data_IF_140449101224
#
_entry.id   IF_140449101224
#
_cell.length_a   1.000
_cell.length_b   1.000
_cell.length_c   1.000
_cell.angle_alpha   90.00
_cell.angle_beta   90.00
_cell.angle_gamma   90.00
#
_symmetry.space_group_name_H-M   'P 1'
#
loop_
_entity.id
_entity.type
_entity.pdbx_description
1 polymer ?
#
# COMPACT_ATOMS: atom_id res chain seq x y z
N UNK A 1 1.73 22.47 -16.56
CA UNK A 1 1.41 21.71 -15.19
C UNK A 1 2.48 21.06 -14.72
N UNK A 2 2.13 20.91 -13.00
CA UNK A 2 3.34 20.05 -12.13
C UNK A 2 2.75 18.76 -11.91
N UNK A 3 3.55 18.00 -12.42
CA UNK A 3 2.79 15.99 -11.94
C UNK A 3 2.81 16.22 -10.43
N UNK A 4 3.56 17.19 -9.39
CA UNK A 4 3.21 16.50 -7.93
C UNK A 4 1.87 16.92 -7.52
N UNK A 5 1.27 18.08 -7.91
CA UNK A 5 -0.12 18.85 -8.10
C UNK A 5 -1.52 17.61 -8.40
N UNK A 6 -2.06 17.03 -7.36
CA UNK A 6 -3.30 16.20 -7.48
C UNK A 6 -3.95 16.94 -8.12
N UNK A 7 -5.08 18.23 -8.51
CA UNK A 7 -5.41 18.78 -9.30
C UNK A 7 -5.61 18.92 -10.48
N UNK A 8 -4.28 18.58 -10.96
CA UNK A 8 -3.54 18.79 -12.06
C UNK A 8 -3.43 17.16 -12.97
N UNK A 9 -3.48 16.27 -12.19
CA UNK A 9 -3.59 15.02 -12.27
C UNK A 9 -4.39 13.74 -12.85
N UNK A 10 -4.23 12.75 -13.43
CA UNK A 10 -5.36 11.75 -13.98
C UNK A 10 -5.39 10.77 -13.13
N UNK A 11 -4.46 10.39 -12.24
CA UNK A 11 -4.05 9.08 -11.46
C UNK A 11 -5.15 9.46 -10.26
N UNK A 12 -5.53 10.42 -9.81
CA UNK A 12 -6.93 9.47 -8.59
C UNK A 12 -7.73 9.19 -9.27
N UNK A 13 -8.40 9.83 -10.86
CA UNK A 13 -9.55 9.24 -11.06
C UNK A 13 -9.34 7.43 -11.86
N UNK A 14 -7.86 7.65 -12.27
CA UNK A 14 -7.67 6.31 -12.94
C UNK A 14 -7.68 5.18 -11.39
N UNK A 15 -6.98 5.84 -10.39
CA UNK A 15 -6.54 5.22 -9.46
C UNK A 15 -8.47 4.87 -8.13
N UNK A 16 -9.04 5.56 -8.40
CA UNK A 16 -10.71 5.58 -7.98
C UNK A 16 -11.35 4.67 -8.93
N UNK A 17 -10.93 4.15 -10.47
CA UNK A 17 -11.84 3.24 -11.30
C UNK A 17 -11.03 2.31 -10.75
N UNK A 18 -9.98 1.71 -10.77
CA UNK A 18 -9.31 0.33 -10.38
C UNK A 18 -10.24 -0.07 -9.31
N UNK A 19 -9.97 1.13 -7.83
CA UNK A 19 -10.53 0.50 -6.73
C UNK A 19 -12.13 0.64 -6.96
N UNK A 20 -12.78 0.72 -7.72
CA UNK A 20 -14.72 0.32 -8.15
C UNK A 20 -14.40 -0.42 -8.58
N UNK A 21 -13.80 -1.27 -9.55
CA UNK A 21 -13.61 -2.43 -10.75
C UNK A 21 -13.30 -3.43 -9.20
N UNK A 22 -12.71 -3.30 -8.35
CA UNK A 22 -12.66 -4.42 -7.61
C UNK A 22 -13.40 -4.18 -6.20
N UNK A 23 -14.58 -3.15 -6.20
CA UNK A 23 -15.44 -2.78 -5.28
C UNK A 23 -14.75 -2.85 -4.27
N UNK A 24 -14.42 -2.09 -4.43
CA UNK A 24 -13.48 -1.00 -3.47
C UNK A 24 -13.75 0.56 -3.38
N UNK A 25 -14.28 1.54 -2.08
CA UNK A 25 -14.60 3.06 -2.25
C UNK A 25 -12.99 3.57 -2.31
N UNK A 26 -12.28 3.33 -1.54
CA UNK A 26 -11.78 4.54 -0.73
C UNK A 26 -10.01 4.08 -0.54
N UNK A 27 -10.10 2.39 0.36
CA UNK A 27 -8.46 1.81 -0.35
C UNK A 27 -8.60 0.15 0.04
N UNK A 28 -7.36 -0.34 -0.48
CA UNK A 28 -7.21 -1.70 -0.91
C UNK A 28 -5.67 -1.57 -0.13
N UNK A 29 -5.41 -3.22 0.15
CA UNK A 29 -4.68 -3.68 0.22
C UNK A 29 -4.37 -5.17 -0.11
N UNK A 30 -3.18 -5.55 -1.10
CA UNK A 30 -2.59 -6.85 -1.86
C UNK A 30 -1.82 -7.33 -1.38
N UNK A 31 -1.66 -8.20 -1.35
CA UNK A 31 -0.21 -8.87 -0.63
C UNK A 31 -0.07 -9.21 0.89
N UNK A 32 0.66 -8.87 1.60
CA UNK A 32 0.91 -8.92 2.73
C UNK A 32 0.68 -10.56 3.38
N UNK A 33 1.43 -11.54 2.91
CA UNK A 33 1.24 -13.11 3.18
C UNK A 33 1.81 -13.14 4.73
N UNK A 34 1.51 -13.49 5.68
CA UNK A 34 2.24 -13.40 6.67
C UNK A 34 2.21 -15.08 7.26
N UNK A 35 3.81 -15.03 7.46
CA UNK A 35 4.46 -16.59 7.73
C UNK A 35 5.12 -16.21 9.14
N UNK A 36 5.56 -17.55 9.70
CA UNK A 36 6.52 -17.70 10.74
C UNK A 36 7.93 -18.49 9.97
N UNK A 37 9.02 -17.63 9.98
CA UNK A 37 10.35 -18.00 9.76
C UNK A 37 11.09 -18.75 10.86
N UNK A 38 10.52 -18.70 12.36
CA UNK A 38 11.37 -19.27 12.98
C UNK A 38 10.39 -18.29 14.20
N UNK A 39 10.70 -18.80 15.57
CA UNK A 39 9.80 -18.46 16.39
C UNK A 39 9.85 -17.21 16.90
N UNK A 40 10.69 -16.81 16.58
CA UNK A 40 10.60 -15.16 17.27
C UNK A 40 10.77 -13.78 15.68
N UNK A 41 10.68 -14.55 14.73
CA UNK A 41 10.71 -13.84 12.95
C UNK A 41 9.49 -13.94 12.11
N UNK A 42 9.16 -13.20 12.19
CA UNK A 42 7.66 -13.32 11.03
C UNK A 42 8.03 -12.63 9.64
N UNK A 43 7.59 -13.11 8.58
CA UNK A 43 8.01 -12.72 7.46
C UNK A 43 6.79 -12.18 6.94
N UNK A 44 6.45 -10.89 6.43
CA UNK A 44 5.51 -10.50 5.71
C UNK A 44 6.09 -10.42 4.35
N UNK A 45 5.36 -10.76 3.06
CA UNK A 45 5.79 -10.97 1.98
C UNK A 45 5.31 -9.43 1.92
N UNK A 46 5.88 -8.80 0.27
CA UNK A 46 5.64 -7.86 -0.38
C UNK A 46 4.80 -7.94 -0.56
N UNK A 47 3.58 -6.15 -0.48
CA UNK A 47 2.67 -6.36 -0.89
C UNK A 47 2.66 -4.92 -1.32
N UNK A 48 1.31 -4.39 -1.86
CA UNK A 48 0.78 -3.17 -2.11
C UNK A 48 -0.35 -2.18 -1.61
N UNK A 49 -0.65 -1.03 -1.16
CA UNK A 49 -1.70 -0.55 -1.03
C UNK A 49 -1.71 0.60 -2.26
N UNK A 50 -3.05 0.23 -2.44
CA UNK A 50 -3.69 1.59 -3.05
C UNK A 50 -4.92 2.18 -2.37
N UNK A 51 -4.68 3.53 -2.74
CA UNK A 51 -5.48 5.03 -2.09
C UNK A 51 -5.98 5.66 -3.64
N UNK A 52 -7.12 6.44 -3.28
CA UNK A 52 -7.73 7.20 -4.41
C UNK A 52 -6.76 8.51 -5.02
N UNK A 53 -5.80 8.44 -4.22
CA UNK A 53 -4.59 9.54 -4.67
C UNK A 53 -2.96 9.40 -4.67
N UNK A 54 -2.90 7.35 -4.41
CA UNK A 54 -1.56 7.28 -4.22
C UNK A 54 -1.39 5.82 -4.03
N UNK A 55 -0.21 5.21 -4.13
CA UNK A 55 0.28 3.82 -4.32
C UNK A 55 1.52 3.45 -3.24
N UNK A 56 1.70 2.67 -2.50
CA UNK A 56 2.66 2.74 -1.57
C UNK A 56 2.73 1.20 -1.82
N UNK A 57 4.31 0.57 -2.21
CA UNK A 57 4.89 -0.42 -2.18
C UNK A 57 5.46 -0.43 -1.13
N UNK A 58 5.06 -1.86 -0.13
CA UNK A 58 5.97 -2.10 0.89
C UNK A 58 6.58 -3.50 0.46
N UNK A 59 7.78 -3.25 0.46
CA UNK A 59 9.08 -4.64 0.87
C UNK A 59 8.90 -5.90 1.27
N UNK A 60 9.28 -6.79 1.29
CA UNK A 60 9.03 -7.90 2.06
C UNK A 60 9.97 -7.46 3.60
N UNK A 61 8.95 -8.12 4.60
CA UNK A 61 9.82 -7.29 5.99
C UNK A 61 9.86 -8.53 6.77
N UNK A 62 11.28 -8.76 7.47
CA UNK A 62 11.45 -9.66 8.74
C UNK A 62 11.15 -9.13 10.03
N UNK A 63 9.93 -9.04 10.38
CA UNK A 63 9.68 -8.16 11.80
C UNK A 63 10.54 -9.18 13.10
N UNK A 64 10.67 -8.62 13.94
CA UNK A 64 11.33 -9.11 15.23
C UNK A 64 10.69 -8.81 16.38
N UNK A 65 9.65 -9.39 16.88
CA UNK A 65 8.69 -8.59 18.45
C UNK A 65 9.73 -8.14 18.92
N UNK A 66 10.03 -7.10 20.19
CA UNK A 66 10.58 -6.88 20.94
C UNK A 66 10.31 -7.70 22.26
N UNK A 67 11.79 -7.67 22.88
CA UNK A 67 12.32 -9.15 23.59
C UNK A 67 11.43 -9.08 24.75
N UNK A 68 11.06 -7.73 25.37
CA UNK A 68 9.91 -6.96 26.15
C UNK A 68 8.63 -7.38 26.09
N UNK A 69 8.33 -7.62 24.83
CA UNK A 69 6.47 -7.73 24.97
C UNK A 69 6.31 -9.38 24.99
N UNK A 70 4.81 -8.94 25.69
CA UNK A 70 4.06 -10.58 25.53
C UNK A 70 3.58 -10.55 24.54
N UNK A 71 2.67 -9.22 24.03
CA UNK A 71 1.67 -9.35 22.95
C UNK A 71 2.17 -7.76 22.23
N UNK A 72 1.38 -7.31 21.21
CA UNK A 72 2.03 -6.50 20.15
C UNK A 72 1.54 -6.84 18.96
N UNK A 73 1.00 -5.16 18.24
CA UNK A 73 0.92 -5.01 17.03
C UNK A 73 2.32 -4.90 15.99
N UNK A 74 2.44 -4.94 14.95
CA UNK A 74 3.07 -4.02 14.13
C UNK A 74 1.99 -3.19 12.89
N UNK A 75 2.62 -1.89 12.90
CA UNK A 75 1.62 -0.86 11.87
C UNK A 75 2.39 -0.33 10.87
N UNK A 76 2.01 0.19 9.82
CA UNK A 76 2.12 0.90 8.79
C UNK A 76 2.13 2.29 8.87
N UNK A 77 3.26 3.29 8.56
CA UNK A 77 2.34 4.82 8.65
C UNK A 77 2.90 5.00 7.08
N UNK A 78 1.51 5.64 6.48
CA UNK A 78 2.23 6.07 4.61
C UNK A 78 2.66 7.74 4.69
N UNK A 79 3.05 8.13 4.36
CA UNK A 79 3.79 9.39 4.73
C UNK A 79 3.91 9.52 2.65
N UNK A 80 3.55 10.89 2.51
CA UNK A 80 3.39 11.69 1.15
C UNK A 80 4.32 12.76 1.39
N UNK A 81 4.93 13.38 0.31
CA UNK A 81 5.89 14.55 0.76
C UNK A 81 6.19 14.99 -0.80
N UNK A 82 6.24 16.63 -0.75
CA UNK A 82 6.51 17.33 -2.22
C UNK A 82 7.72 17.33 -2.27
N UNK A 83 8.46 17.02 -3.06
CA UNK A 83 10.13 17.28 -3.35
C UNK A 83 10.36 17.41 -4.44
N UNK A 84 12.39 17.53 -4.64
CA UNK A 84 12.65 18.20 -6.02
C UNK A 84 12.28 19.77 -6.44
N UNK A 85 12.48 20.71 -5.42
CA UNK A 85 12.07 21.89 -5.68
C UNK A 85 12.89 22.53 -7.13
N UNK A 86 12.08 23.21 -7.98
CA UNK A 86 12.65 24.08 -9.30
C UNK A 86 12.13 25.04 -9.76
N UNK A 87 12.79 25.86 -10.52
CA UNK A 87 12.35 27.05 -10.67
C UNK A 87 11.46 26.33 -12.53
N UNK A 88 9.80 26.75 -11.83
CA UNK A 88 9.08 26.20 -12.76
C UNK A 88 8.40 27.91 -13.45
N UNK A 89 8.45 27.89 -14.64
CA UNK A 89 7.84 29.02 -15.48
C UNK A 89 6.83 29.05 -15.42
N UNK A 90 5.48 29.71 -14.76
CA UNK A 90 4.54 30.24 -14.37
C UNK A 90 4.02 31.20 -15.14
N UNK A 91 2.55 31.51 -15.79
CA UNK A 91 2.15 32.34 -16.74
C UNK A 91 1.00 33.65 -15.91
N UNK A 92 1.80 34.67 -15.81
CA UNK A 92 1.21 35.53 -14.71
C UNK A 92 -0.26 36.16 -15.66
N UNK A 93 -1.24 36.23 -15.52
CA UNK A 93 -2.20 36.82 -15.96
C UNK A 93 -2.35 38.24 -16.23
N UNK A 94 -1.89 38.92 -14.88
CA UNK A 94 -1.46 40.54 -14.90
C UNK A 94 -0.19 40.98 -15.59
N UNK A 95 0.74 40.26 -15.75
CA UNK A 95 1.72 40.82 -16.62
C UNK A 95 2.01 40.06 -18.05
N UNK A 96 1.06 39.48 -18.10
CA UNK A 96 1.37 38.70 -19.21
C UNK A 96 2.73 37.59 -19.89
N UNK A 97 3.49 37.81 -18.69
CA UNK A 97 4.61 36.87 -19.10
C UNK A 97 4.55 35.71 -17.63
N UNK A 98 5.75 34.61 -18.72
CA UNK A 98 6.41 33.60 -17.52
C UNK A 98 7.15 34.38 -16.87
N UNK A 99 6.74 33.76 -15.31
CA UNK A 99 7.75 33.83 -13.92
C UNK A 99 8.04 32.88 -13.72
N UNK A 100 9.82 32.57 -13.14
CA UNK A 100 10.15 31.10 -12.38
C UNK A 100 9.47 31.55 -11.16
N UNK A 101 8.60 30.17 -10.78
CA UNK A 101 8.84 30.03 -9.60
C UNK A 101 9.29 28.79 -8.64
N UNK A 102 9.53 29.18 -7.49
CA UNK A 102 10.12 27.60 -6.73
C UNK A 102 9.00 26.52 -6.76
N UNK A 103 8.66 26.12 -7.10
CA UNK A 103 7.58 24.88 -7.23
C UNK A 103 8.10 23.07 -7.15
N UNK A 104 7.64 22.46 -6.21
CA UNK A 104 7.76 20.89 -6.14
C UNK A 104 7.60 20.39 -7.61
N UNK A 105 8.24 19.40 -8.60
CA UNK A 105 8.14 18.78 -9.45
C UNK A 105 7.78 17.58 -9.43
N UNK A 106 8.01 16.71 -7.93
CA UNK A 106 7.94 15.19 -7.64
C UNK A 106 7.24 15.11 -6.26
N UNK A 107 6.34 13.92 -6.60
CA UNK A 107 5.46 13.87 -5.08
C UNK A 107 6.15 12.16 -4.75
N UNK A 108 6.92 11.80 -3.50
CA UNK A 108 7.28 11.21 -3.48
C UNK A 108 6.74 10.30 -2.00
N UNK A 109 6.02 8.79 -2.44
CA UNK A 109 5.27 8.05 -1.47
C UNK A 109 6.12 7.38 -0.75
N UNK A 110 6.33 7.31 0.58
CA UNK A 110 6.85 6.28 1.79
C UNK A 110 6.29 5.71 2.64
N UNK A 111 6.56 4.40 3.49
CA UNK A 111 6.29 3.26 4.42
C UNK A 111 6.84 3.15 4.93
N UNK A 112 6.62 3.46 6.49
CA UNK A 112 7.43 3.31 7.72
C UNK A 112 6.44 2.07 8.59
N UNK A 113 7.39 1.30 8.90
CA UNK A 113 6.79 0.40 9.58
C UNK A 113 6.87 0.57 11.62
N UNK A 114 6.55 0.38 12.49
CA UNK A 114 6.21 0.35 13.95
C UNK A 114 5.98 -1.06 14.73
N UNK A 115 5.77 -0.97 15.37
CA UNK A 115 6.15 -1.89 16.73
C UNK A 115 5.21 -1.25 17.47
N UNK A 116 3.99 -1.61 18.29
CA UNK A 116 3.71 -1.54 19.26
C UNK A 116 3.21 -2.79 20.35
N UNK A 117 3.68 -2.63 21.35
CA UNK A 117 3.95 -4.12 22.47
C UNK A 117 3.84 -3.58 23.72
N UNK A 118 3.05 -4.82 24.56
CA UNK A 118 2.54 -4.53 25.96
C UNK A 118 3.88 -5.72 26.56
N UNK A 119 4.28 -5.73 27.79
CA UNK A 119 4.44 -6.56 28.66
C UNK A 119 3.57 -7.62 29.53
N UNK A 120 2.14 -7.00 29.52
CA UNK A 120 1.58 -7.31 29.89
C UNK A 120 0.47 -7.96 28.97
N UNK A 121 -0.95 -9.00 29.17
CA UNK A 121 -1.70 -8.93 28.34
C UNK A 121 -2.64 -7.98 28.19
N UNK A 122 -2.79 -7.87 26.67
CA UNK A 122 -3.84 -6.88 26.15
C UNK A 122 -3.15 -6.06 25.04
N UNK A 123 -3.59 -6.73 23.77
CA UNK A 123 -3.17 -6.43 22.68
C UNK A 123 -3.66 -4.71 22.64
N UNK A 124 -2.10 -3.85 22.38
CA UNK A 124 -2.09 -2.58 22.15
C UNK A 124 -3.37 -2.17 20.45
N UNK A 125 -4.14 -0.82 20.81
CA UNK A 125 -4.99 -0.56 19.62
C UNK A 125 -3.80 0.15 18.65
N UNK A 126 -4.38 -0.14 17.24
CA UNK A 126 -3.71 0.77 16.24
C UNK A 126 -3.63 2.28 16.62
N UNK A 127 -2.16 2.83 16.10
CA UNK A 127 -2.16 4.02 16.85
C UNK A 127 -2.49 5.36 15.41
N UNK A 128 -3.37 6.50 16.07
CA UNK A 128 -3.82 7.02 15.12
C UNK A 128 -3.10 7.43 13.89
N UNK A 129 -3.00 7.50 12.44
CA UNK A 129 -2.97 7.76 10.80
C UNK A 129 -1.81 6.74 10.75
N UNK A 130 -2.05 5.08 11.04
CA UNK A 130 -1.75 4.34 11.08
C UNK A 130 -2.41 2.95 10.54
N UNK A 131 -1.99 2.36 10.05
CA UNK A 131 -2.91 0.41 9.45
C UNK A 131 -2.30 -0.36 10.22
N UNK A 132 -3.00 -1.16 10.70
CA UNK A 132 -2.92 -1.95 11.75
C UNK A 132 -1.92 -3.30 10.50
N UNK A 133 -0.88 -3.74 10.57
CA UNK A 133 -0.86 -4.54 9.43
C UNK A 133 -1.00 -5.89 10.58
N UNK A 134 -0.59 -6.30 11.28
CA UNK A 134 -0.68 -7.89 12.67
C UNK A 134 -0.53 -7.71 13.69
N UNK A 135 -1.30 -8.77 14.66
CA UNK A 135 -1.23 -8.95 15.65
C UNK A 135 0.10 -10.16 16.24
N UNK A 136 0.68 -10.16 17.37
CA UNK A 136 1.05 -11.44 17.64
C UNK A 136 1.13 -11.62 19.12
N UNK A 137 1.42 -12.72 19.62
CA UNK A 137 1.49 -13.19 21.42
C UNK A 137 2.59 -14.29 21.23
N UNK A 138 3.02 -13.89 22.43
CA UNK A 138 4.19 -14.72 23.05
C UNK A 138 3.61 -15.70 24.21
N UNK A 139 4.44 -16.63 24.64
CA UNK A 139 3.99 -17.51 25.69
C UNK A 139 4.29 -17.14 27.26
N UNK A 140 5.50 -16.27 26.84
CA UNK A 140 5.84 -15.03 27.65
C UNK A 140 6.74 -14.35 27.72
N UNK A 141 7.06 -13.15 28.33
CA UNK A 141 7.87 -12.27 27.63
C UNK A 141 9.30 -13.15 27.74
N UNK A 142 9.81 -12.48 26.45
CA UNK A 142 11.06 -13.08 26.42
C UNK A 142 10.95 -14.51 25.44
N UNK A 143 9.69 -14.96 25.56
CA UNK A 143 9.52 -16.02 24.89
C UNK A 143 9.19 -16.06 23.42
N UNK A 144 8.81 -17.13 22.72
CA UNK A 144 8.54 -17.81 21.89
C UNK A 144 7.31 -16.97 20.94
N UNK A 145 7.20 -16.80 19.74
CA UNK A 145 5.45 -15.74 19.19
C UNK A 145 4.92 -17.54 18.92
N UNK A 146 3.72 -17.38 19.21
CA UNK A 146 2.72 -18.67 19.27
C UNK A 146 1.81 -18.30 19.03
N UNK A 147 1.34 -16.71 18.44
CA UNK A 147 -0.24 -16.58 17.96
C UNK A 147 0.47 -15.11 16.75
N UNK A 148 -0.28 -15.74 16.08
CA UNK A 148 -0.42 -14.45 14.85
C UNK A 148 -1.47 -14.11 14.08
N UNK A 149 -1.67 -12.76 14.32
CA UNK A 149 -3.61 -12.55 13.52
C UNK A 149 -3.16 -11.43 12.86
N UNK A 150 -3.47 -11.17 11.57
CA UNK A 150 -3.80 -10.57 10.57
C UNK A 150 -4.54 -9.24 11.00
N UNK A 151 -4.29 -7.82 10.53
CA UNK A 151 -5.17 -6.89 11.48
C UNK A 151 -5.40 -6.51 9.71
N UNK A 152 -4.45 -6.03 8.88
CA UNK A 152 -4.89 -5.56 7.54
C UNK A 152 -5.45 -6.27 6.98
N UNK A 153 -7.15 -5.75 6.45
CA UNK A 153 -7.98 -6.20 5.55
C UNK A 153 -6.94 -6.48 3.90
N UNK A 154 -6.72 -7.43 3.54
CA UNK A 154 -5.97 -7.76 2.13
C UNK A 154 -7.18 -8.11 1.04
N UNK A 155 -7.75 -7.61 0.26
CA UNK A 155 -8.14 -7.97 -1.00
C UNK A 155 -7.46 -9.24 -1.45
N UNK A 156 -7.78 -10.18 -1.25
CA UNK A 156 -7.69 -11.58 -2.14
C UNK A 156 -8.53 -11.47 -3.44
N UNK A 157 -7.78 -11.76 -4.50
CA UNK A 157 -8.77 -11.33 -5.93
C UNK A 157 -9.01 -12.61 -6.28
N UNK A 158 -8.90 -13.90 -5.42
CA UNK A 158 -10.01 -15.03 -5.34
C UNK A 158 -10.91 -15.20 -5.83
N UNK A 159 -10.73 -15.67 -7.32
CA UNK A 159 -11.83 -16.15 -8.22
C UNK A 159 -13.17 -14.63 -8.17
N UNK A 160 -12.88 -13.90 -8.58
CA UNK A 160 -13.83 -13.15 -9.21
C UNK A 160 -14.16 -14.28 -10.46
N UNK A 161 -15.52 -15.15 -9.98
CA UNK A 161 -15.83 -15.87 -10.95
C UNK A 161 -16.47 -15.80 -11.94
N UNK A 162 -15.84 -15.42 -12.86
CA UNK A 162 -16.31 -15.36 -13.85
C UNK A 162 -15.68 -17.15 -14.70
N UNK A 163 -16.46 -17.81 -14.36
CA UNK A 163 -16.60 -18.77 -14.93
C UNK A 163 -16.75 -18.11 -16.39
N UNK A 164 -15.13 -17.60 -17.26
CA UNK A 164 -15.41 -17.91 -18.79
C UNK A 164 -15.10 -19.04 -19.63
N UNK A 165 -16.17 -20.18 -19.48
CA UNK A 165 -15.94 -20.65 -20.16
C UNK A 165 -15.31 -20.29 -21.61
N UNK A 166 -14.28 -20.54 -21.79
CA UNK A 166 -13.78 -19.73 -22.90
C UNK A 166 -14.03 -20.74 -23.95
N UNK A 167 -15.28 -20.33 -24.90
CA UNK A 167 -16.35 -21.06 -25.72
C UNK A 167 -14.85 -21.05 -26.95
N UNK A 168 -14.43 -21.89 -27.74
CA UNK A 168 -13.25 -21.98 -28.17
C UNK A 168 -13.62 -21.01 -29.94
N UNK A 169 -14.78 -20.56 -29.86
CA UNK A 169 -15.20 -20.28 -31.19
C UNK A 169 -15.55 -18.85 -31.67
N UNK A 170 -15.53 -18.10 -29.92
CA UNK A 170 -15.28 -16.49 -30.60
C UNK A 170 -13.82 -16.02 -29.99
N UNK A 171 -13.39 -15.95 -31.43
CA UNK A 171 -12.01 -14.97 -31.94
C UNK A 171 -12.52 -13.25 -31.77
N UNK A 172 -12.39 -12.76 -30.68
CA UNK A 172 -12.33 -11.20 -30.43
C UNK A 172 -11.66 -11.10 -29.07
N UNK A 173 -10.47 -10.25 -30.02
CA UNK A 173 -9.12 -9.34 -28.98
C UNK A 173 -9.69 -8.10 -28.29
N UNK A 174 -10.45 -8.00 -27.20
CA UNK A 174 -10.41 -6.96 -26.44
C UNK A 174 -10.79 -7.42 -24.79
N UNK A 175 -9.56 -8.41 -24.44
CA UNK A 175 -9.75 -8.66 -23.00
C UNK A 175 -8.91 -8.48 -22.03
N UNK A 176 -9.01 -7.38 -20.68
CA UNK A 176 -8.85 -7.37 -19.63
C UNK A 176 -7.35 -7.52 -18.69
N UNK A 177 -7.74 -9.13 -19.53
CA UNK A 177 -6.40 -10.09 -19.09
C UNK A 177 -5.25 -9.94 -20.33
N UNK A 178 -5.55 -9.77 -21.45
CA UNK A 178 -4.12 -9.07 -22.01
C UNK A 178 -3.35 -7.90 -21.46
N UNK A 179 -4.09 -6.93 -21.02
CA UNK A 179 -3.81 -6.05 -20.43
C UNK A 179 -2.97 -5.93 -19.67
N UNK A 180 -3.07 -6.67 -18.56
CA UNK A 180 -2.83 -6.98 -17.35
C UNK A 180 -1.31 -7.94 -17.43
N UNK A 181 -1.61 -8.57 -18.52
CA UNK A 181 -0.55 -10.03 -19.21
C UNK A 181 0.82 -8.93 -20.00
N UNK A 182 0.37 -7.65 -20.37
CA UNK A 182 1.24 -6.84 -21.46
C UNK A 182 2.36 -5.57 -20.16
N UNK A 183 1.34 -5.35 -19.20
CA UNK A 183 1.88 -4.70 -18.39
C UNK A 183 2.88 -5.58 -17.38
N UNK A 184 2.86 -7.05 -17.38
CA UNK A 184 3.70 -8.09 -16.40
C UNK A 184 4.49 -7.91 -16.99
N UNK A 185 4.84 -8.20 -18.48
CA UNK A 185 5.66 -9.06 -19.37
C UNK A 185 6.93 -7.68 -20.14
N UNK A 186 6.32 -5.76 -19.81
CA UNK A 186 7.02 -5.14 -20.37
C UNK A 186 7.44 -3.77 -19.41
N UNK A 187 7.53 -4.26 -18.10
CA UNK A 187 8.20 -3.53 -17.64
C UNK A 187 8.88 -4.06 -16.43
#
# INVERSE_FOLDING_TARGET
MSGAETENSIVPVLLSTILATIGQDSETAIGFEITFVNSNTIRVSSGIIIRTDSVYIVPELLLSPSSGSLEGIFEIELTSSLTDQKAVPLFNTQTERFTPQARPTRKTFSSQVFEQWSAVSGTPPVSNNRIGLLSYRKNSVGGPVTTLSRLLPVYDPKLIGIDVDLDPGIGENDSLAEAINWIYNHF
#
